data_IF_999329164058
#
_entry.id   IF_999329164058
#
_cell.length_a   1.000
_cell.length_b   1.000
_cell.length_c   1.000
_cell.angle_alpha   90.00
_cell.angle_beta   90.00
_cell.angle_gamma   90.00
#
_symmetry.space_group_name_H-M   'P 1'
#
loop_
_entity.id
_entity.type
_entity.pdbx_description
1 polymer ?
2 non-polymer ?
3 non-polymer ?
4 water ?
#
# COMPACT_ATOMS: atom_id res chain seq x y z
N UNK A 1 -23.36 -21.29 2.77
CA UNK A 1 -22.10 -21.78 2.14
C UNK A 1 -21.01 -20.71 2.20
N UNK A 2 -19.81 -21.09 1.77
CA UNK A 2 -18.64 -20.21 1.75
C UNK A 2 -18.46 -19.65 0.33
N UNK A 3 -18.27 -18.32 0.20
CA UNK A 3 -17.99 -17.74 -1.13
C UNK A 3 -16.67 -18.25 -1.71
N UNK A 4 -16.52 -18.17 -3.03
CA UNK A 4 -15.27 -18.58 -3.66
C UNK A 4 -14.09 -17.81 -3.07
N UNK A 5 -13.00 -18.53 -2.81
CA UNK A 5 -11.74 -17.91 -2.45
C UNK A 5 -10.56 -18.68 -3.06
N UNK A 6 -9.44 -17.97 -3.34
CA UNK A 6 -8.25 -18.64 -3.88
C UNK A 6 -7.65 -19.60 -2.86
N UNK A 7 -7.23 -20.79 -3.32
CA UNK A 7 -6.60 -21.76 -2.43
C UNK A 7 -5.12 -21.95 -2.74
N UNK A 8 -4.72 -21.51 -3.93
CA UNK A 8 -3.31 -21.45 -4.30
C UNK A 8 -3.00 -20.11 -4.96
N UNK A 9 -1.71 -19.79 -5.01
CA UNK A 9 -1.25 -18.48 -5.47
C UNK A 9 -1.73 -18.16 -6.90
N UNK A 10 -1.72 -19.19 -7.77
CA UNK A 10 -2.15 -19.02 -9.16
C UNK A 10 -3.64 -18.72 -9.31
N UNK A 11 -4.42 -19.07 -8.29
CA UNK A 11 -5.86 -18.80 -8.27
C UNK A 11 -6.17 -17.29 -8.29
N UNK A 12 -5.17 -16.48 -7.97
CA UNK A 12 -5.33 -15.03 -8.03
C UNK A 12 -5.57 -14.55 -9.47
N UNK A 13 -5.18 -15.37 -10.45
CA UNK A 13 -5.48 -15.13 -11.86
C UNK A 13 -6.98 -15.03 -12.11
N UNK A 14 -7.77 -15.72 -11.28
CA UNK A 14 -9.20 -15.87 -11.49
C UNK A 14 -10.07 -14.87 -10.72
N UNK A 15 -9.44 -13.94 -10.01
CA UNK A 15 -10.17 -12.93 -9.23
C UNK A 15 -11.06 -12.07 -10.12
N UNK A 26 -9.60 4.74 -18.21
CA UNK A 26 -9.63 5.85 -17.27
C UNK A 26 -11.02 6.43 -17.12
N UNK A 27 -11.41 6.72 -15.87
CA UNK A 27 -12.60 7.50 -15.59
C UNK A 27 -12.45 8.86 -16.28
N UNK A 28 -13.52 9.32 -16.92
CA UNK A 28 -13.49 10.56 -17.70
C UNK A 28 -13.25 11.82 -16.86
N UNK A 29 -13.42 11.72 -15.55
CA UNK A 29 -13.21 12.85 -14.64
C UNK A 29 -11.85 12.86 -13.97
N UNK A 30 -11.01 11.87 -14.29
CA UNK A 30 -9.65 11.84 -13.79
C UNK A 30 -8.91 13.06 -14.33
N UNK A 31 -8.07 13.72 -13.49
CA UNK A 31 -7.33 14.91 -13.93
C UNK A 31 -6.52 14.70 -15.20
N UNK A 32 -6.11 13.47 -15.46
CA UNK A 32 -5.28 13.15 -16.62
C UNK A 32 -6.02 12.72 -17.86
N UNK A 33 -7.35 12.62 -17.78
CA UNK A 33 -8.16 12.16 -18.91
C UNK A 33 -8.02 13.09 -20.12
N UNK A 34 -8.10 14.39 -19.88
CA UNK A 34 -7.98 15.39 -20.95
C UNK A 34 -6.54 15.60 -21.45
N UNK A 35 -5.62 14.82 -20.91
CA UNK A 35 -4.25 14.78 -21.42
C UNK A 35 -4.08 13.50 -22.24
N UNK A 36 -3.91 13.67 -23.55
CA UNK A 36 -3.89 12.54 -24.48
C UNK A 36 -2.81 11.49 -24.21
N UNK A 37 -1.58 11.95 -23.93
CA UNK A 37 -0.50 11.01 -23.61
C UNK A 37 -0.76 10.30 -22.28
N UNK A 38 -1.25 11.03 -21.28
CA UNK A 38 -1.59 10.42 -20.00
C UNK A 38 -2.67 9.34 -20.19
N UNK A 39 -3.72 9.69 -20.92
CA UNK A 39 -4.82 8.77 -21.18
C UNK A 39 -4.36 7.50 -21.90
N UNK A 40 -3.56 7.67 -22.95
CA UNK A 40 -3.09 6.55 -23.75
C UNK A 40 -2.15 5.62 -22.96
N UNK A 41 -1.25 6.22 -22.19
CA UNK A 41 -0.33 5.45 -21.36
C UNK A 41 -1.04 4.69 -20.26
N UNK A 42 -2.10 5.27 -19.69
CA UNK A 42 -2.92 4.57 -18.71
C UNK A 42 -3.54 3.31 -19.30
N UNK A 43 -3.99 3.38 -20.55
CA UNK A 43 -4.49 2.20 -21.26
C UNK A 43 -3.40 1.14 -21.42
N UNK A 44 -2.19 1.60 -21.76
CA UNK A 44 -1.03 0.72 -21.86
C UNK A 44 -0.77 -0.03 -20.55
N UNK A 45 -0.69 0.71 -19.44
CA UNK A 45 -0.50 0.09 -18.12
C UNK A 45 -1.64 -0.88 -17.77
N UNK A 46 -2.88 -0.49 -18.05
CA UNK A 46 -4.03 -1.34 -17.80
C UNK A 46 -3.94 -2.67 -18.57
N UNK A 47 -3.50 -2.62 -19.82
CA UNK A 47 -3.38 -3.81 -20.66
C UNK A 47 -2.27 -4.76 -20.19
N UNK A 48 -1.16 -4.21 -19.71
CA UNK A 48 -0.07 -5.03 -19.16
C UNK A 48 -0.55 -5.84 -17.97
N UNK A 49 -1.29 -5.19 -17.07
CA UNK A 49 -1.85 -5.86 -15.89
C UNK A 49 -2.88 -6.92 -16.28
N UNK A 50 -3.76 -6.58 -17.22
CA UNK A 50 -4.79 -7.51 -17.67
C UNK A 50 -4.19 -8.76 -18.32
N UNK A 51 -3.10 -8.58 -19.05
CA UNK A 51 -2.44 -9.69 -19.74
C UNK A 51 -1.56 -10.55 -18.82
N UNK A 52 -1.24 -10.01 -17.64
CA UNK A 52 -0.40 -10.73 -16.68
C UNK A 52 -1.07 -12.00 -16.14
N UNK A 53 -0.29 -13.08 -16.02
CA UNK A 53 -0.71 -14.30 -15.35
C UNK A 53 0.38 -14.73 -14.37
N UNK A 54 -0.01 -15.34 -13.24
CA UNK A 54 0.97 -15.77 -12.24
C UNK A 54 2.08 -16.59 -12.87
N UNK A 55 3.32 -16.27 -12.49
CA UNK A 55 4.50 -16.96 -13.06
C UNK A 55 5.26 -16.11 -14.06
N UNK A 56 4.56 -15.19 -14.71
CA UNK A 56 5.17 -14.21 -15.61
C UNK A 56 6.11 -13.28 -14.85
N UNK A 57 7.25 -12.93 -15.45
CA UNK A 57 7.96 -11.77 -14.90
C UNK A 57 7.06 -10.55 -15.09
N UNK A 58 7.04 -9.63 -14.12
CA UNK A 58 6.19 -8.44 -14.27
C UNK A 58 6.79 -7.56 -15.36
N UNK A 59 6.01 -7.23 -16.41
CA UNK A 59 6.55 -6.41 -17.49
C UNK A 59 7.22 -5.13 -16.99
N UNK A 60 8.44 -4.90 -17.45
CA UNK A 60 9.17 -3.68 -17.12
C UNK A 60 8.82 -2.58 -18.11
N UNK A 61 8.64 -1.37 -17.58
CA UNK A 61 8.19 -0.23 -18.37
C UNK A 61 9.25 0.86 -18.42
N UNK A 62 9.48 1.39 -19.62
CA UNK A 62 10.31 2.58 -19.77
C UNK A 62 9.43 3.78 -19.47
N UNK A 63 9.64 4.37 -18.30
CA UNK A 63 8.87 5.54 -17.91
C UNK A 63 9.33 6.79 -18.65
N UNK A 64 8.39 7.69 -18.88
CA UNK A 64 8.64 8.93 -19.59
C UNK A 64 9.32 9.96 -18.70
N UNK A 65 9.84 11.02 -19.31
CA UNK A 65 10.45 12.12 -18.56
C UNK A 65 9.46 12.76 -17.58
N UNK A 66 8.22 12.96 -18.02
CA UNK A 66 7.17 13.54 -17.16
C UNK A 66 6.85 12.64 -15.97
N UNK A 67 6.75 11.33 -16.23
CA UNK A 67 6.50 10.36 -15.16
C UNK A 67 7.63 10.38 -14.13
N UNK A 68 8.87 10.37 -14.62
CA UNK A 68 10.05 10.41 -13.76
C UNK A 68 10.15 11.72 -12.98
N UNK A 69 9.75 12.83 -13.61
CA UNK A 69 9.74 14.14 -12.94
C UNK A 69 8.77 14.14 -11.76
N UNK A 70 7.58 13.58 -11.95
CA UNK A 70 6.59 13.48 -10.88
C UNK A 70 7.09 12.58 -9.75
N UNK A 71 7.61 11.40 -10.11
CA UNK A 71 8.26 10.51 -9.13
C UNK A 71 9.34 11.25 -8.35
N UNK A 72 10.19 11.96 -9.10
CA UNK A 72 11.32 12.71 -8.53
C UNK A 72 10.89 13.72 -7.48
N UNK A 73 9.86 14.49 -7.80
CA UNK A 73 9.28 15.48 -6.89
C UNK A 73 8.79 14.81 -5.60
N UNK A 74 7.97 13.78 -5.77
CA UNK A 74 7.42 13.01 -4.67
C UNK A 74 8.54 12.43 -3.79
N UNK A 75 9.49 11.74 -4.42
CA UNK A 75 10.64 11.11 -3.75
C UNK A 75 11.48 12.12 -2.97
N UNK A 76 11.86 13.20 -3.63
CA UNK A 76 12.70 14.24 -3.03
C UNK A 76 12.08 14.81 -1.75
N UNK A 77 10.82 15.19 -1.83
CA UNK A 77 10.11 15.79 -0.69
C UNK A 77 9.81 14.80 0.44
N UNK A 78 9.40 13.58 0.07
CA UNK A 78 9.14 12.56 1.08
C UNK A 78 10.41 12.19 1.86
N UNK A 79 11.53 12.09 1.15
CA UNK A 79 12.80 11.76 1.79
C UNK A 79 13.29 12.80 2.80
N UNK A 80 12.81 14.03 2.67
CA UNK A 80 13.10 15.08 3.66
C UNK A 80 12.31 14.87 4.94
N UNK A 81 11.20 14.13 4.83
CA UNK A 81 10.27 13.94 5.94
C UNK A 81 10.47 12.62 6.67
N UNK A 82 10.81 11.57 5.92
CA UNK A 82 10.98 10.23 6.49
C UNK A 82 11.82 10.15 7.79
N UNK A 83 13.03 10.77 7.80
CA UNK A 83 13.87 10.68 9.00
C UNK A 83 13.16 11.09 10.31
N UNK A 84 12.23 12.02 10.23
CA UNK A 84 11.52 12.50 11.44
C UNK A 84 10.08 11.97 11.59
N UNK A 85 9.54 11.37 10.54
CA UNK A 85 8.12 11.00 10.49
C UNK A 85 7.89 9.47 10.43
N UNK A 86 8.77 8.76 9.74
CA UNK A 86 8.59 7.33 9.50
C UNK A 86 9.05 6.47 10.68
N UNK A 87 8.39 5.33 10.88
CA UNK A 87 8.81 4.35 11.89
C UNK A 87 10.21 3.82 11.56
N UNK A 88 10.91 3.31 12.59
CA UNK A 88 12.29 2.82 12.39
C UNK A 88 12.39 1.67 11.39
N UNK A 89 11.39 0.79 11.36
CA UNK A 89 11.37 -0.35 10.44
C UNK A 89 11.39 0.13 8.99
N UNK A 90 10.60 1.16 8.70
CA UNK A 90 10.60 1.79 7.39
C UNK A 90 11.99 2.32 7.05
N UNK A 91 12.55 3.12 7.96
CA UNK A 91 13.87 3.73 7.79
C UNK A 91 15.00 2.71 7.67
N UNK A 92 14.86 1.56 8.34
CA UNK A 92 15.84 0.48 8.26
C UNK A 92 15.91 -0.11 6.86
N UNK A 93 14.76 -0.22 6.20
CA UNK A 93 14.63 -0.96 4.94
C UNK A 93 14.79 -0.13 3.68
N UNK A 94 14.51 1.17 3.76
CA UNK A 94 14.58 2.05 2.58
C UNK A 94 15.96 2.08 1.89
N UNK A 95 17.07 2.20 2.66
CA UNK A 95 18.41 2.18 2.07
C UNK A 95 18.77 0.90 1.30
N UNK A 96 18.22 -0.24 1.73
CA UNK A 96 18.44 -1.51 1.03
C UNK A 96 17.74 -1.52 -0.31
N UNK A 97 16.52 -0.98 -0.34
CA UNK A 97 15.76 -0.84 -1.57
C UNK A 97 16.44 0.08 -2.56
N UNK A 98 16.98 1.19 -2.07
CA UNK A 98 17.72 2.12 -2.90
C UNK A 98 18.98 1.49 -3.49
N UNK A 99 19.63 0.63 -2.72
CA UNK A 99 20.83 -0.05 -3.19
C UNK A 99 20.50 -1.12 -4.23
N UNK A 100 19.49 -1.94 -3.94
CA UNK A 100 19.22 -3.13 -4.75
C UNK A 100 18.14 -2.97 -5.82
N UNK A 101 17.27 -1.97 -5.68
CA UNK A 101 16.13 -1.82 -6.59
C UNK A 101 16.08 -0.49 -7.36
N UNK A 102 17.12 0.33 -7.21
CA UNK A 102 17.24 1.58 -7.98
C UNK A 102 16.29 2.70 -7.60
N UNK A 103 16.01 2.84 -6.31
CA UNK A 103 15.24 3.97 -5.80
C UNK A 103 16.14 5.20 -5.86
N UNK A 104 15.86 6.08 -6.82
CA UNK A 104 16.62 7.31 -7.05
C UNK A 104 15.66 8.39 -7.50
N UNK A 105 16.04 9.64 -7.31
CA UNK A 105 15.23 10.78 -7.72
C UNK A 105 14.90 10.76 -9.22
N UNK A 106 15.81 10.23 -10.03
CA UNK A 106 15.60 10.20 -11.48
C UNK A 106 15.39 8.78 -12.04
N UNK A 107 14.97 7.86 -11.19
CA UNK A 107 14.66 6.50 -11.64
C UNK A 107 13.48 5.90 -10.88
N UNK A 108 12.46 5.48 -11.61
CA UNK A 108 11.34 4.75 -10.99
C UNK A 108 11.68 3.25 -10.92
N UNK A 109 11.72 2.68 -9.70
CA UNK A 109 11.95 1.24 -9.57
C UNK A 109 10.89 0.43 -10.30
N UNK A 110 11.30 -0.74 -10.81
CA UNK A 110 10.40 -1.64 -11.51
C UNK A 110 9.73 -2.61 -10.55
N UNK A 111 8.45 -2.90 -10.80
CA UNK A 111 7.72 -3.83 -9.94
C UNK A 111 8.40 -5.19 -9.86
N UNK A 112 8.91 -5.68 -10.99
CA UNK A 112 9.60 -6.99 -11.01
C UNK A 112 10.84 -7.04 -10.09
N UNK A 113 11.61 -5.95 -10.07
CA UNK A 113 12.79 -5.85 -9.20
C UNK A 113 12.42 -5.85 -7.73
N UNK A 114 11.44 -5.01 -7.36
CA UNK A 114 10.99 -4.96 -5.96
C UNK A 114 10.30 -6.27 -5.55
N UNK A 115 9.59 -6.91 -6.48
CA UNK A 115 8.97 -8.20 -6.20
C UNK A 115 10.04 -9.22 -5.82
N UNK A 116 11.09 -9.30 -6.64
CA UNK A 116 12.19 -10.23 -6.38
C UNK A 116 12.95 -9.93 -5.09
N UNK A 117 13.10 -8.65 -4.78
CA UNK A 117 13.71 -8.23 -3.51
C UNK A 117 12.84 -8.72 -2.34
N UNK A 118 11.53 -8.49 -2.41
CA UNK A 118 10.62 -8.91 -1.34
C UNK A 118 10.56 -10.43 -1.18
N UNK A 119 10.63 -11.15 -2.30
CA UNK A 119 10.62 -12.62 -2.28
C UNK A 119 11.74 -13.17 -1.41
N UNK A 120 12.93 -12.61 -1.54
CA UNK A 120 14.08 -13.08 -0.77
C UNK A 120 14.07 -12.61 0.70
N UNK A 121 13.41 -11.48 0.97
CA UNK A 121 13.37 -10.90 2.32
C UNK A 121 12.26 -11.50 3.18
N UNK A 122 11.03 -11.53 2.68
CA UNK A 122 9.86 -11.96 3.45
C UNK A 122 8.94 -12.94 2.71
N UNK A 123 9.29 -13.28 1.48
CA UNK A 123 8.46 -14.17 0.67
C UNK A 123 7.28 -13.43 0.04
N UNK A 124 7.21 -12.12 0.24
CA UNK A 124 6.21 -11.31 -0.46
C UNK A 124 6.55 -11.20 -1.94
N UNK A 125 5.52 -11.10 -2.76
CA UNK A 125 5.69 -10.86 -4.18
C UNK A 125 4.60 -9.90 -4.66
N UNK A 126 4.77 -9.41 -5.87
CA UNK A 126 3.85 -8.46 -6.45
C UNK A 126 3.18 -9.03 -7.69
N UNK A 127 1.90 -8.69 -7.87
CA UNK A 127 1.31 -8.79 -9.19
C UNK A 127 0.70 -7.45 -9.59
N UNK A 128 0.85 -7.08 -10.87
CA UNK A 128 0.31 -5.82 -11.35
C UNK A 128 -1.21 -5.88 -11.41
N UNK A 129 -1.86 -4.77 -11.06
CA UNK A 129 -3.30 -4.65 -11.16
C UNK A 129 -3.67 -3.40 -11.98
N UNK A 130 -4.68 -3.53 -12.84
CA UNK A 130 -5.05 -2.44 -13.75
C UNK A 130 -5.61 -1.22 -13.00
N UNK A 131 -6.40 -1.49 -11.97
CA UNK A 131 -6.97 -0.43 -11.16
C UNK A 131 -7.63 -0.97 -9.91
N UNK A 132 -8.89 -0.59 -9.70
CA UNK A 132 -9.65 -0.98 -8.53
C UNK A 132 -9.90 -2.48 -8.47
N UNK A 133 -9.79 -3.04 -7.27
CA UNK A 133 -10.24 -4.39 -6.98
C UNK A 133 -10.94 -4.36 -5.64
N UNK A 134 -11.83 -5.33 -5.40
CA UNK A 134 -12.58 -5.37 -4.15
C UNK A 134 -11.66 -5.59 -2.95
N UNK A 135 -12.07 -5.11 -1.75
CA UNK A 135 -11.34 -5.47 -0.54
C UNK A 135 -11.15 -6.99 -0.40
N UNK A 136 -12.21 -7.76 -0.66
CA UNK A 136 -12.10 -9.22 -0.59
C UNK A 136 -10.95 -9.73 -1.47
N UNK A 137 -10.90 -9.26 -2.71
CA UNK A 137 -9.87 -9.70 -3.66
C UNK A 137 -8.48 -9.27 -3.21
N UNK A 138 -8.34 -8.00 -2.83
CA UNK A 138 -7.04 -7.51 -2.38
C UNK A 138 -6.53 -8.27 -1.15
N UNK A 139 -7.38 -8.40 -0.14
CA UNK A 139 -7.02 -9.14 1.07
C UNK A 139 -6.71 -10.62 0.77
N UNK A 140 -7.42 -11.19 -0.20
CA UNK A 140 -7.17 -12.58 -0.56
C UNK A 140 -5.74 -12.77 -1.05
N UNK A 141 -5.22 -11.77 -1.78
CA UNK A 141 -3.83 -11.82 -2.25
C UNK A 141 -2.84 -11.87 -1.10
N UNK A 142 -3.07 -11.04 -0.07
CA UNK A 142 -2.18 -11.02 1.11
C UNK A 142 -2.03 -12.38 1.79
N UNK A 143 -3.07 -13.19 1.72
CA UNK A 143 -3.02 -14.55 2.27
C UNK A 143 -1.88 -15.38 1.69
N UNK A 144 -1.52 -15.07 0.44
CA UNK A 144 -0.40 -15.75 -0.25
C UNK A 144 0.86 -14.89 -0.30
N UNK A 145 0.92 -13.88 0.56
CA UNK A 145 1.98 -12.86 0.53
C UNK A 145 2.13 -12.26 -0.87
N UNK A 146 0.98 -11.95 -1.48
CA UNK A 146 0.94 -11.30 -2.78
C UNK A 146 0.29 -9.94 -2.61
N UNK A 147 1.00 -8.91 -3.05
CA UNK A 147 0.50 -7.56 -2.99
C UNK A 147 0.14 -7.08 -4.41
N UNK A 148 -1.13 -6.73 -4.62
CA UNK A 148 -1.54 -6.19 -5.92
C UNK A 148 -1.09 -4.74 -6.04
N UNK A 149 -0.28 -4.44 -7.05
CA UNK A 149 0.31 -3.10 -7.22
C UNK A 149 -0.05 -2.45 -8.56
N UNK A 150 -0.32 -1.15 -8.51
CA UNK A 150 -0.47 -0.34 -9.71
C UNK A 150 0.90 0.05 -10.22
N UNK A 151 0.99 0.28 -11.52
CA UNK A 151 2.26 0.50 -12.21
C UNK A 151 2.37 1.91 -12.81
N UNK A 152 1.24 2.59 -12.94
CA UNK A 152 1.20 3.97 -13.45
C UNK A 152 1.58 5.00 -12.40
N UNK A 153 1.81 6.23 -12.86
CA UNK A 153 2.21 7.32 -12.00
C UNK A 153 1.06 8.33 -11.87
N UNK A 154 0.92 8.90 -10.68
CA UNK A 154 -0.10 9.92 -10.41
C UNK A 154 0.04 11.11 -11.37
N UNK A 155 -1.09 11.77 -11.66
CA UNK A 155 -1.06 12.95 -12.52
C UNK A 155 -0.23 14.07 -11.89
N UNK A 156 0.54 14.76 -12.75
CA UNK A 156 1.49 15.78 -12.30
C UNK A 156 0.86 16.97 -11.58
N UNK A 157 -0.44 17.18 -11.78
CA UNK A 157 -1.14 18.34 -11.22
C UNK A 157 -1.15 18.36 -9.70
N UNK A 158 -1.15 17.19 -9.08
CA UNK A 158 -1.04 17.09 -7.62
C UNK A 158 -0.16 15.93 -7.18
N UNK A 159 1.15 16.18 -7.04
CA UNK A 159 2.02 15.13 -6.52
C UNK A 159 1.86 14.90 -5.01
N UNK A 160 1.28 15.87 -4.30
CA UNK A 160 1.28 15.86 -2.84
C UNK A 160 0.22 14.96 -2.21
N UNK A 161 -0.88 14.76 -2.93
CA UNK A 161 -1.96 13.88 -2.49
C UNK A 161 -2.79 13.48 -3.70
N UNK A 162 -3.09 12.19 -3.80
CA UNK A 162 -4.06 11.71 -4.78
C UNK A 162 -4.99 10.67 -4.16
N UNK A 163 -6.31 10.75 -4.46
CA UNK A 163 -7.23 9.74 -3.97
C UNK A 163 -7.08 8.39 -4.69
N UNK A 164 -6.31 8.37 -5.78
CA UNK A 164 -6.09 7.15 -6.55
C UNK A 164 -4.68 6.61 -6.29
N UNK A 165 -4.58 5.37 -5.79
CA UNK A 165 -3.25 4.80 -5.55
C UNK A 165 -2.50 4.58 -6.87
N UNK A 166 -1.23 4.96 -6.87
CA UNK A 166 -0.38 4.84 -8.05
C UNK A 166 0.88 4.09 -7.66
N UNK A 167 1.83 3.99 -8.59
CA UNK A 167 3.04 3.21 -8.32
C UNK A 167 3.93 3.87 -7.26
N UNK A 168 3.93 5.21 -7.21
CA UNK A 168 4.66 5.92 -6.16
C UNK A 168 4.20 5.45 -4.78
N UNK A 169 2.87 5.37 -4.62
CA UNK A 169 2.28 4.84 -3.41
C UNK A 169 2.71 3.41 -3.09
N UNK A 170 2.70 2.52 -4.09
CA UNK A 170 3.10 1.13 -3.83
C UNK A 170 4.58 1.08 -3.40
N UNK A 171 5.41 1.80 -4.14
CA UNK A 171 6.87 1.69 -3.99
C UNK A 171 7.42 2.39 -2.75
N UNK A 172 6.90 3.57 -2.47
CA UNK A 172 7.33 4.35 -1.31
C UNK A 172 6.47 4.15 -0.06
N UNK A 173 5.19 3.86 -0.25
CA UNK A 173 4.29 3.61 0.87
C UNK A 173 4.42 2.21 1.43
N UNK A 174 4.31 1.19 0.56
CA UNK A 174 4.21 -0.21 1.00
C UNK A 174 5.49 -1.04 1.06
N UNK A 175 6.28 -0.97 -0.01
CA UNK A 175 7.39 -1.91 -0.19
C UNK A 175 8.38 -1.99 1.01
N UNK A 176 8.85 -0.84 1.53
CA UNK A 176 9.79 -0.89 2.66
C UNK A 176 9.28 -1.61 3.90
N UNK A 177 7.97 -1.62 4.13
CA UNK A 177 7.44 -2.35 5.27
C UNK A 177 7.11 -3.81 4.95
N UNK A 178 6.77 -4.10 3.70
CA UNK A 178 6.58 -5.50 3.26
C UNK A 178 7.89 -6.28 3.38
N UNK A 179 9.00 -5.56 3.44
CA UNK A 179 10.33 -6.16 3.59
C UNK A 179 10.65 -6.48 5.05
N UNK A 180 9.76 -6.11 5.96
CA UNK A 180 9.95 -6.35 7.39
C UNK A 180 9.15 -7.59 7.82
N UNK A 181 9.85 -8.64 8.31
CA UNK A 181 9.21 -9.90 8.71
C UNK A 181 7.96 -9.75 9.60
N UNK A 182 8.02 -8.92 10.64
CA UNK A 182 6.89 -8.77 11.55
C UNK A 182 5.69 -8.15 10.83
N UNK A 183 5.96 -7.20 9.94
CA UNK A 183 4.90 -6.52 9.20
C UNK A 183 4.30 -7.44 8.15
N UNK A 184 5.16 -8.17 7.44
CA UNK A 184 4.70 -9.15 6.45
C UNK A 184 3.78 -10.20 7.08
N UNK A 185 4.14 -10.64 8.29
CA UNK A 185 3.31 -11.61 9.02
C UNK A 185 1.95 -11.00 9.34
N UNK A 186 1.97 -9.77 9.87
CA UNK A 186 0.76 -9.05 10.23
C UNK A 186 -0.18 -8.95 9.03
N UNK A 187 0.37 -8.51 7.89
CA UNK A 187 -0.38 -8.39 6.64
C UNK A 187 -0.96 -9.71 6.15
N UNK A 188 -0.13 -10.75 6.12
CA UNK A 188 -0.59 -12.08 5.69
C UNK A 188 -1.76 -12.56 6.55
N UNK A 189 -1.67 -12.32 7.86
CA UNK A 189 -2.68 -12.79 8.79
C UNK A 189 -4.06 -12.14 8.58
N UNK A 190 -4.06 -10.87 8.18
CA UNK A 190 -5.32 -10.23 7.76
C UNK A 190 -5.87 -10.96 6.53
N UNK A 191 -5.02 -11.19 5.54
CA UNK A 191 -5.43 -11.91 4.33
C UNK A 191 -6.00 -13.28 4.62
N UNK A 192 -5.28 -14.06 5.42
CA UNK A 192 -5.72 -15.39 5.84
C UNK A 192 -7.09 -15.36 6.52
N UNK A 193 -7.27 -14.42 7.45
CA UNK A 193 -8.55 -14.26 8.14
C UNK A 193 -9.70 -13.93 7.18
N UNK A 194 -9.38 -13.27 6.06
CA UNK A 194 -10.39 -12.82 5.12
C UNK A 194 -10.91 -13.91 4.19
N UNK A 195 -10.11 -14.96 4.00
CA UNK A 195 -10.42 -15.98 3.00
C UNK A 195 -11.72 -16.71 3.31
N UNK A 196 -12.68 -16.57 2.40
CA UNK A 196 -13.99 -17.20 2.54
C UNK A 196 -14.85 -16.63 3.67
N UNK A 197 -14.42 -15.52 4.26
CA UNK A 197 -15.13 -14.91 5.37
C UNK A 197 -16.44 -14.26 4.89
N UNK A 198 -17.34 -14.00 5.84
CA UNK A 198 -18.59 -13.29 5.56
C UNK A 198 -18.31 -11.88 5.04
N UNK A 199 -19.30 -11.26 4.41
CA UNK A 199 -19.19 -9.88 3.94
C UNK A 199 -18.87 -8.91 5.07
N UNK A 200 -19.57 -9.08 6.19
CA UNK A 200 -19.37 -8.26 7.39
C UNK A 200 -17.93 -8.41 7.90
N UNK A 201 -17.44 -9.64 7.96
CA UNK A 201 -16.08 -9.92 8.40
C UNK A 201 -15.04 -9.25 7.50
N UNK A 202 -15.23 -9.36 6.18
CA UNK A 202 -14.31 -8.73 5.23
C UNK A 202 -14.28 -7.22 5.41
N UNK A 203 -15.46 -6.61 5.60
CA UNK A 203 -15.55 -5.16 5.80
C UNK A 203 -14.77 -4.74 7.04
N UNK A 204 -14.94 -5.49 8.12
CA UNK A 204 -14.25 -5.18 9.37
C UNK A 204 -12.74 -5.36 9.23
N UNK A 205 -12.33 -6.46 8.60
CA UNK A 205 -10.91 -6.71 8.34
C UNK A 205 -10.31 -5.65 7.43
N UNK A 206 -11.05 -5.26 6.39
CA UNK A 206 -10.60 -4.21 5.47
C UNK A 206 -10.43 -2.86 6.16
N UNK A 207 -11.33 -2.55 7.08
CA UNK A 207 -11.25 -1.30 7.85
C UNK A 207 -10.04 -1.30 8.80
N UNK A 208 -9.82 -2.41 9.50
CA UNK A 208 -8.63 -2.55 10.35
C UNK A 208 -7.34 -2.43 9.53
N UNK A 209 -7.33 -3.05 8.35
CA UNK A 209 -6.22 -2.91 7.41
C UNK A 209 -6.00 -1.44 7.04
N UNK A 210 -7.09 -0.75 6.70
CA UNK A 210 -7.07 0.65 6.32
C UNK A 210 -6.44 1.55 7.39
N UNK A 211 -6.78 1.30 8.66
CA UNK A 211 -6.30 2.17 9.73
C UNK A 211 -5.04 1.64 10.41
N UNK A 212 -4.43 0.63 9.81
CA UNK A 212 -3.11 0.16 10.25
C UNK A 212 -2.15 0.24 9.06
N UNK A 213 -2.20 -0.75 8.18
CA UNK A 213 -1.31 -0.82 7.03
C UNK A 213 -1.39 0.44 6.18
N UNK A 214 -2.59 0.97 5.99
CA UNK A 214 -2.76 2.13 5.12
C UNK A 214 -2.53 3.48 5.81
N UNK A 215 -3.06 3.65 7.02
CA UNK A 215 -3.03 4.97 7.69
C UNK A 215 -2.59 4.94 9.16
N UNK A 216 -1.93 3.86 9.55
CA UNK A 216 -1.54 3.67 10.94
C UNK A 216 -0.39 4.54 11.41
N UNK A 217 -0.46 4.90 12.69
CA UNK A 217 0.67 5.50 13.38
C UNK A 217 1.11 4.51 14.46
N UNK A 218 2.37 4.62 14.88
CA UNK A 218 2.84 3.85 16.01
C UNK A 218 3.56 4.74 17.00
N UNK A 219 3.72 4.25 18.22
CA UNK A 219 4.48 4.96 19.24
C UNK A 219 5.82 4.25 19.37
N UNK A 220 6.89 4.96 19.07
CA UNK A 220 8.23 4.39 19.16
C UNK A 220 9.14 5.27 20.00
N UNK A 221 9.67 4.70 21.07
CA UNK A 221 10.45 5.43 22.08
C UNK A 221 9.71 6.71 22.51
N UNK A 222 8.40 6.57 22.73
CA UNK A 222 7.56 7.67 23.20
C UNK A 222 7.03 8.63 22.14
N UNK A 223 7.59 8.57 20.93
CA UNK A 223 7.22 9.50 19.86
C UNK A 223 6.25 8.85 18.88
N UNK A 224 5.36 9.65 18.30
CA UNK A 224 4.49 9.16 17.24
C UNK A 224 5.26 9.12 15.94
N UNK A 225 5.19 7.97 15.26
CA UNK A 225 5.76 7.79 13.94
C UNK A 225 4.69 7.17 13.04
N UNK A 226 4.90 7.22 11.74
CA UNK A 226 3.92 6.64 10.82
C UNK A 226 4.42 5.38 10.14
N UNK A 227 3.51 4.42 10.01
CA UNK A 227 3.79 3.22 9.24
C UNK A 227 2.77 3.04 8.14
N UNK A 228 1.70 3.84 8.19
CA UNK A 228 0.66 3.81 7.15
C UNK A 228 1.14 4.19 5.76
N UNK A 229 1.00 3.26 4.83
CA UNK A 229 1.46 3.44 3.46
C UNK A 229 0.84 4.64 2.72
N UNK A 230 -0.44 4.90 2.98
CA UNK A 230 -1.15 6.04 2.42
C UNK A 230 -0.61 7.38 2.91
N UNK A 231 -0.05 7.37 4.11
CA UNK A 231 0.64 8.54 4.64
C UNK A 231 2.06 8.65 4.10
N UNK A 232 2.77 7.52 4.05
CA UNK A 232 4.17 7.52 3.63
C UNK A 232 4.40 7.90 2.15
N UNK A 233 3.31 7.89 1.37
CA UNK A 233 3.37 8.28 -0.04
C UNK A 233 2.77 9.65 -0.34
N UNK A 234 2.15 10.29 0.66
CA UNK A 234 1.54 11.62 0.48
C UNK A 234 2.28 12.69 1.26
N UNK A 235 3.00 13.55 0.54
CA UNK A 235 3.74 14.66 1.15
C UNK A 235 2.84 15.45 2.11
N UNK A 236 1.67 15.86 1.63
CA UNK A 236 0.77 16.70 2.42
C UNK A 236 0.13 15.97 3.61
N UNK A 237 -0.34 14.74 3.41
CA UNK A 237 -0.97 14.03 4.53
C UNK A 237 0.04 13.53 5.56
N UNK A 238 1.25 13.19 5.12
CA UNK A 238 2.31 12.80 6.04
C UNK A 238 2.62 13.93 7.02
N UNK A 239 2.78 15.15 6.48
CA UNK A 239 3.01 16.33 7.32
C UNK A 239 1.82 16.57 8.26
N UNK A 240 0.61 16.46 7.71
CA UNK A 240 -0.61 16.66 8.48
C UNK A 240 -0.78 15.68 9.65
N UNK A 241 -0.53 14.39 9.39
CA UNK A 241 -0.70 13.35 10.42
C UNK A 241 0.09 13.64 11.70
N UNK A 242 1.31 14.15 11.56
CA UNK A 242 2.15 14.45 12.72
C UNK A 242 2.32 15.94 13.03
N UNK A 243 1.35 16.76 12.65
CA UNK A 243 1.49 18.24 12.71
C UNK A 243 1.67 18.96 14.08
N UNK A 244 0.99 18.57 15.17
CA UNK A 244 -0.09 17.62 15.21
C UNK A 244 -1.40 18.33 15.49
N UNK A 245 -2.09 18.68 14.41
CA UNK A 245 -3.43 19.23 14.45
C UNK A 245 -4.45 18.13 14.18
N UNK A 246 -3.97 16.89 14.03
CA UNK A 246 -4.82 15.74 13.72
C UNK A 246 -5.28 15.03 14.98
N UNK A 247 -6.49 14.49 14.95
CA UNK A 247 -7.01 13.67 16.03
C UNK A 247 -6.38 12.28 15.98
N UNK A 248 -6.00 11.77 17.15
CA UNK A 248 -5.41 10.43 17.27
C UNK A 248 -6.10 9.58 18.32
N UNK A 249 -6.24 8.29 18.03
CA UNK A 249 -6.89 7.34 18.93
C UNK A 249 -6.07 6.05 19.04
N UNK A 250 -6.21 5.31 20.16
CA UNK A 250 -5.49 4.04 20.25
C UNK A 250 -6.12 3.01 19.30
N UNK A 251 -5.29 2.23 18.62
CA UNK A 251 -5.79 1.16 17.77
C UNK A 251 -6.48 0.11 18.64
N UNK A 252 -7.75 -0.16 18.34
CA UNK A 252 -8.56 -1.11 19.08
C UNK A 252 -9.56 -1.70 18.09
N UNK A 253 -9.25 -2.91 17.57
CA UNK A 253 -10.01 -3.47 16.43
C UNK A 253 -11.53 -3.35 16.54
N UNK A 254 -12.10 -3.67 17.71
CA UNK A 254 -13.57 -3.60 17.88
C UNK A 254 -14.15 -2.19 17.72
N UNK A 255 -13.32 -1.18 17.95
CA UNK A 255 -13.70 0.22 17.71
C UNK A 255 -13.24 0.69 16.33
N UNK A 256 -11.98 0.44 16.01
CA UNK A 256 -11.39 0.85 14.74
C UNK A 256 -12.15 0.34 13.52
N UNK A 257 -12.67 -0.89 13.60
CA UNK A 257 -13.35 -1.51 12.46
C UNK A 257 -14.67 -0.82 12.09
N UNK A 258 -15.15 0.05 12.99
CA UNK A 258 -16.39 0.79 12.78
C UNK A 258 -16.14 2.18 12.20
N UNK A 259 -14.87 2.58 12.09
CA UNK A 259 -14.53 3.91 11.59
C UNK A 259 -14.66 3.97 10.06
N UNK A 260 -15.26 5.06 9.57
CA UNK A 260 -15.43 5.27 8.14
C UNK A 260 -14.08 5.53 7.47
N UNK A 261 -13.80 4.76 6.42
CA UNK A 261 -12.61 4.96 5.60
C UNK A 261 -12.86 6.06 4.58
N UNK A 262 -12.15 7.19 4.74
CA UNK A 262 -12.32 8.32 3.83
C UNK A 262 -11.45 8.18 2.58
N UNK A 263 -12.10 8.21 1.41
CA UNK A 263 -11.47 7.82 0.15
C UNK A 263 -11.22 8.95 -0.87
N UNK A 264 -11.55 10.19 -0.52
CA UNK A 264 -11.23 11.33 -1.39
C UNK A 264 -10.58 12.50 -0.63
N UNK A 265 -10.35 12.32 0.67
CA UNK A 265 -9.75 13.34 1.52
C UNK A 265 -8.72 12.75 2.48
N UNK A 266 -8.05 13.63 3.22
CA UNK A 266 -7.29 13.27 4.40
C UNK A 266 -8.22 12.54 5.37
N UNK A 267 -7.67 11.66 6.19
CA UNK A 267 -8.46 10.98 7.22
C UNK A 267 -8.91 11.96 8.32
N UNK A 268 -10.02 11.66 8.98
CA UNK A 268 -10.49 12.46 10.11
C UNK A 268 -9.82 12.05 11.43
N UNK A 269 -9.33 10.82 11.47
CA UNK A 269 -8.69 10.27 12.67
C UNK A 269 -7.60 9.28 12.28
N UNK A 270 -6.55 9.22 13.08
CA UNK A 270 -5.50 8.22 12.91
C UNK A 270 -5.38 7.38 14.16
N UNK A 271 -5.20 6.07 13.97
CA UNK A 271 -5.10 5.14 15.08
C UNK A 271 -3.64 4.76 15.35
N UNK A 272 -3.30 4.72 16.64
CA UNK A 272 -1.94 4.45 17.08
C UNK A 272 -1.80 3.03 17.64
N UNK A 273 -0.94 2.25 16.99
CA UNK A 273 -0.59 0.92 17.46
C UNK A 273 0.69 1.00 18.30
N UNK A 274 0.80 0.13 19.29
CA UNK A 274 2.00 0.08 20.14
C UNK A 274 3.19 -0.45 19.36
N UNK A 275 2.96 -1.51 18.59
CA UNK A 275 3.99 -2.15 17.76
C UNK A 275 3.30 -3.03 16.73
N UNK A 276 4.07 -3.54 15.76
CA UNK A 276 3.50 -4.47 14.77
C UNK A 276 3.08 -5.76 15.46
N UNK A 277 3.91 -6.24 16.38
CA UNK A 277 3.59 -7.43 17.16
C UNK A 277 2.29 -7.26 17.95
N UNK A 278 2.13 -6.08 18.59
CA UNK A 278 0.95 -5.82 19.39
C UNK A 278 -0.33 -5.73 18.54
N UNK A 279 -0.22 -5.04 17.40
CA UNK A 279 -1.35 -4.92 16.48
C UNK A 279 -1.76 -6.29 15.96
N UNK A 280 -0.76 -7.14 15.70
CA UNK A 280 -0.99 -8.52 15.25
C UNK A 280 -1.78 -9.31 16.30
N UNK A 281 -1.37 -9.19 17.55
CA UNK A 281 -2.02 -9.91 18.65
C UNK A 281 -3.45 -9.45 18.86
N UNK A 282 -3.67 -8.14 18.83
CA UNK A 282 -5.01 -7.57 18.95
C UNK A 282 -5.91 -8.05 17.80
N UNK A 283 -5.35 -8.14 16.60
CA UNK A 283 -6.10 -8.64 15.45
C UNK A 283 -6.39 -10.13 15.58
N UNK A 284 -5.46 -10.88 16.15
CA UNK A 284 -5.68 -12.31 16.41
C UNK A 284 -6.89 -12.51 17.34
N UNK A 285 -6.94 -11.75 18.43
CA UNK A 285 -8.06 -11.82 19.38
C UNK A 285 -9.36 -11.39 18.70
N UNK A 286 -9.28 -10.36 17.87
CA UNK A 286 -10.43 -9.80 17.18
C UNK A 286 -11.05 -10.75 16.15
N UNK A 287 -10.20 -11.45 15.38
CA UNK A 287 -10.70 -12.33 14.31
C UNK A 287 -11.47 -13.55 14.86
N UNK A 288 -11.12 -13.96 16.08
CA UNK A 288 -11.85 -15.01 16.79
C UNK A 288 -13.32 -14.65 17.01
N UNK A 289 -13.57 -13.37 17.26
CA UNK A 289 -14.93 -12.89 17.52
C UNK A 289 -15.77 -12.73 16.24
N UNK A 290 -15.12 -12.80 15.09
CA UNK A 290 -15.82 -12.67 13.79
C UNK A 290 -15.52 -13.83 12.84
X LIG B 1 -1.99 1.00 -0.50
X LIG C 1 -1.57 10.50 -2.14
X LIG C 1 -1.27 9.32 -1.83
X LIG C 1 -0.12 8.85 -1.99
X LIG C 1 -2.33 8.43 -1.26
X LIG C 1 -3.48 9.21 -0.83
X LIG C 1 -2.74 7.47 -2.37
X LIG C 1 -3.75 6.42 -1.95
X LIG C 1 -5.03 6.44 -2.50
X LIG C 1 -5.96 5.46 -2.13
X LIG C 1 -5.61 4.48 -1.20
X LIG C 1 -4.32 4.47 -0.65
X LIG C 1 -3.40 5.44 -1.03
X LIG C 1 -6.60 3.43 -0.81
X LIG C 1 -7.80 3.39 -1.43
X LIG C 1 -8.69 2.42 -1.10
X LIG C 1 -8.38 1.50 -0.17
X LIG C 1 -7.17 1.53 0.44
X LIG C 1 -6.84 0.61 1.39
X LIG C 1 -6.29 2.50 0.11
X LIG C 1 -9.91 2.38 -1.72
X LIG C 1 -10.24 3.25 -2.85
X LIG C 1 -11.76 3.24 -3.05
X LIG C 1 -9.53 2.86 -4.11
X LIG C 1 -8.74 1.71 -4.18
X LIG C 1 -8.06 1.32 -5.33
X LIG C 1 -8.16 2.09 -6.47
X LIG C 1 -7.50 1.75 -7.64
X LIG C 1 -7.64 2.57 -8.77
X LIG C 1 -8.43 3.73 -8.72
X LIG C 1 -9.10 4.12 -7.57
X LIG C 1 -8.99 3.33 -6.43
X LIG C 1 -9.65 3.67 -5.24
#
# INVERSE_FOLDING_TARGET
SVPWFPKKISDLDHCANRVLMYGSELDADHPGFKDNVYRKRRKYFADLAMNYKHGDPIPKVEFTEEEIKTWGTVFRELNKLYPTHACREYLKNLPLLSKYCGYREDNIPQLEDVSNFLKERTGFSIRPVAGYLSPRDFLSGLAFRVFHCTQYVRHSSDPFYTPEPDTCHELLGHVPLLAEPSFAQFSQEIGLASLGASEEAVQKLATCYFFTVEFGLCKQDGQLRVFGAGLLSSISELKHALSGHAKVKPFDPKITCKQECLITTFQDVYFVSESFEDAKEKMREFTKTI
FE FE
LX0 O3 C1 O2 C4 N5 C6 C7 C12 C11 C10 C9 C8 C13 N18 C17 N16 C15 N19 N14 N20 C21 C22 C23 C28 C27 C26 C32 C31 C30 C29 C25 C24
#
